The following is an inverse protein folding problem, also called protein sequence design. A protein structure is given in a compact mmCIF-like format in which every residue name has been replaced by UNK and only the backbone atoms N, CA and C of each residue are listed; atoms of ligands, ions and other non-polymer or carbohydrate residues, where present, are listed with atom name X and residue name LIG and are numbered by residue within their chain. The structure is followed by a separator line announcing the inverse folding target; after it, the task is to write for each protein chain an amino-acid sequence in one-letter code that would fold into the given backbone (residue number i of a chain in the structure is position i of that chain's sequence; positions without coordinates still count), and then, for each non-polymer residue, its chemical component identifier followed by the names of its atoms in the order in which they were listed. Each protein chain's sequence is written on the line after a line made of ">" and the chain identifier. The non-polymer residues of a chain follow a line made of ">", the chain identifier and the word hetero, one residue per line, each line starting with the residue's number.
data_IF_984709712819
#
_entry.id   IF_984709712819
#
_cell.length_a   1.000
_cell.length_b   1.000
_cell.length_c   1.000
_cell.angle_alpha   90.00
_cell.angle_beta   90.00
_cell.angle_gamma   90.00
#
_symmetry.space_group_name_H-M   'P 1'
#
loop_
_entity.id
_entity.type
_entity.pdbx_description
1 polymer ?
#
# COMPACT_ATOMS: atom_id res chain seq x y z
N UNK A 1 -11.17 -22.44 4.56
CA UNK A 1 -12.40 -22.33 4.36
C UNK A 1 -13.01 -23.82 3.77
N UNK A 2 -12.25 -23.87 2.85
CA UNK A 2 -11.87 -25.34 2.02
C UNK A 2 -11.88 -26.03 3.04
N UNK A 3 -11.49 -26.57 4.39
CA UNK A 3 -11.26 -27.79 4.80
C UNK A 3 -12.45 -27.60 5.80
N UNK A 4 -13.13 -26.29 5.78
CA UNK A 4 -14.13 -26.49 7.09
C UNK A 4 -15.75 -26.55 6.23
N UNK A 5 -15.51 -26.36 5.13
CA UNK A 5 -17.04 -25.90 4.57
C UNK A 5 -17.72 -25.76 2.90
N UNK A 6 -15.96 -25.93 2.51
CA UNK A 6 -16.34 -26.84 0.86
C UNK A 6 -15.24 -28.26 0.58
N UNK A 7 -15.13 -29.24 1.22
CA UNK A 7 -14.28 -30.40 0.98
C UNK A 7 -15.26 -31.43 0.22
N UNK A 8 -16.44 -31.46 -0.33
CA UNK A 8 -17.18 -32.15 -1.27
C UNK A 8 -16.76 -31.55 -2.46
N UNK A 9 -16.60 -30.11 -2.69
CA UNK A 9 -16.46 -29.64 -3.75
C UNK A 9 -15.17 -29.58 -4.72
N UNK A 10 -15.21 -30.20 -6.00
CA UNK A 10 -14.00 -30.57 -6.73
C UNK A 10 -13.53 -28.95 -7.07
N UNK A 11 -12.20 -28.42 -5.65
CA UNK A 11 -12.05 -27.69 -6.23
C UNK A 11 -10.73 -27.79 -6.35
N UNK A 12 -10.11 -26.66 -7.96
CA UNK A 12 -8.64 -27.00 -8.39
C UNK A 12 -8.37 -25.51 -7.77
N UNK A 13 -6.89 -25.02 -7.76
CA UNK A 13 -6.30 -24.06 -7.89
C UNK A 13 -5.69 -23.74 -9.13
N UNK A 14 -5.68 -22.64 -9.87
CA UNK A 14 -4.44 -22.51 -10.28
C UNK A 14 -3.79 -20.41 -10.21
N UNK A 15 -2.89 -20.73 -9.70
CA UNK A 15 -2.19 -19.84 -9.16
C UNK A 15 -1.07 -19.43 -9.66
N UNK A 16 -1.02 -18.08 -9.97
CA UNK A 16 0.23 -17.24 -11.11
C UNK A 16 0.85 -16.55 -10.18
N UNK A 17 2.17 -16.55 -10.35
CA UNK A 17 3.39 -15.69 -9.34
C UNK A 17 3.47 -14.93 -10.35
N UNK A 18 3.32 -13.27 -10.46
CA UNK A 18 3.77 -12.25 -11.12
C UNK A 18 4.98 -11.34 -10.55
N UNK A 19 6.12 -11.23 -10.92
CA UNK A 19 7.22 -10.69 -10.75
C UNK A 19 7.73 -9.41 -11.40
N UNK A 20 8.19 -8.09 -11.65
CA UNK A 20 8.74 -7.29 -11.92
C UNK A 20 10.67 -8.49 -12.38
N UNK A 21 10.93 -7.86 -13.89
CA UNK A 21 12.12 -8.25 -14.04
C UNK A 21 13.39 -7.26 -13.88
N UNK A 22 13.97 -6.93 -14.06
CA UNK A 22 14.94 -5.87 -13.82
C UNK A 22 15.32 -4.66 -14.87
N UNK A 23 14.50 -4.75 -15.67
CA UNK A 23 13.53 -3.72 -16.53
C UNK A 23 12.10 -2.94 -16.66
N UNK A 24 11.70 -3.96 -15.32
CA UNK A 24 10.17 -2.95 -14.47
C UNK A 24 9.14 -3.60 -15.68
N UNK A 25 9.14 -4.44 -16.32
CA UNK A 25 8.68 -5.43 -17.36
C UNK A 25 7.69 -6.27 -16.77
N UNK A 26 6.63 -7.00 -16.13
CA UNK A 26 5.87 -8.20 -15.44
C UNK A 26 5.78 -9.29 -16.33
N UNK A 27 6.46 -10.21 -16.00
CA UNK A 27 6.75 -11.98 -16.01
C UNK A 27 5.69 -12.92 -14.88
N UNK A 28 5.36 -13.93 -15.24
CA UNK A 28 4.81 -14.77 -15.29
C UNK A 28 6.07 -15.44 -14.56
N UNK A 29 6.24 -15.80 -12.71
CA UNK A 29 7.33 -16.28 -12.48
C UNK A 29 7.55 -18.12 -12.00
N UNK A 30 6.24 -18.01 -11.85
CA UNK A 30 5.35 -19.94 -11.63
C UNK A 30 3.64 -19.85 -12.07
N UNK A 31 3.37 -20.80 -12.39
CA UNK A 31 2.39 -21.29 -12.40
C UNK A 31 2.08 -22.20 -11.48
N UNK A 32 1.04 -23.01 -10.47
CA UNK A 32 0.68 -23.24 -9.76
C UNK A 32 -0.60 -24.10 -9.73
N UNK A 33 -0.59 -25.61 -9.87
CA UNK A 33 -1.67 -25.84 -10.29
C UNK A 33 -2.03 -27.26 -9.33
N UNK A 34 -3.28 -27.33 -8.54
CA UNK A 34 -3.38 -28.68 -7.69
C UNK A 34 -4.64 -28.19 -7.01
N UNK A 35 -4.91 -28.96 -6.23
CA UNK A 35 -6.87 -29.02 -5.61
C UNK A 35 -6.10 -29.30 -3.92
N UNK A 36 -4.98 -28.85 -3.01
CA UNK A 36 -4.69 -28.64 -1.38
C UNK A 36 -4.11 -27.26 -1.44
N UNK A 37 -4.33 -27.15 0.08
CA UNK A 37 -2.61 -26.22 0.18
C UNK A 37 -1.34 -25.95 0.18
N UNK A 38 -1.14 -27.35 -0.62
CA UNK A 38 0.39 -27.09 -0.99
C UNK A 38 0.25 -26.22 -2.19
N UNK A 39 -0.31 -26.12 -3.09
CA UNK A 39 -0.26 -25.38 -4.08
C UNK A 39 -0.16 -23.92 -3.74
N UNK A 40 -0.92 -23.79 -2.99
CA UNK A 40 -0.88 -21.83 -2.28
C UNK A 40 0.59 -22.01 -1.34
N UNK A 41 0.76 -22.96 -0.81
CA UNK A 41 2.35 -22.77 0.27
C UNK A 41 3.88 -22.32 -0.98
N UNK A 42 3.26 -23.16 -1.77
CA UNK A 42 4.33 -23.21 -3.07
C UNK A 42 4.37 -22.27 -4.00
N UNK A 43 2.92 -21.54 -4.01
CA UNK A 43 2.71 -20.16 -4.79
C UNK A 43 3.37 -19.12 -3.63
N UNK A 44 2.77 -19.18 -2.97
CA UNK A 44 3.21 -18.41 -1.62
C UNK A 44 4.70 -18.06 -1.18
N UNK A 45 5.56 -18.89 -1.43
CA UNK A 45 7.12 -19.62 -1.48
C UNK A 45 7.92 -18.55 -2.43
N UNK A 46 7.16 -19.14 -3.46
CA UNK A 46 8.04 -18.60 -4.44
C UNK A 46 7.32 -16.59 -4.92
N UNK A 47 6.42 -16.39 -4.67
CA UNK A 47 6.06 -14.69 -4.07
C UNK A 47 6.61 -13.97 -3.24
N UNK A 48 7.34 -14.74 -1.95
CA UNK A 48 8.04 -14.24 -1.08
C UNK A 48 9.36 -13.69 -1.65
N UNK A 49 10.23 -15.25 -2.21
CA UNK A 49 11.52 -14.70 -3.23
C UNK A 49 11.39 -13.26 -3.92
N UNK A 50 10.15 -13.11 -4.75
CA UNK A 50 10.25 -12.50 -5.54
C UNK A 50 9.42 -11.05 -5.78
N UNK A 51 8.85 -11.33 -4.66
CA UNK A 51 7.85 -9.50 -4.64
C UNK A 51 8.09 -9.41 -2.97
N UNK A 52 9.17 -9.67 -2.40
CA UNK A 52 9.66 -9.04 -0.76
C UNK A 52 11.40 -8.62 -1.34
N UNK A 53 11.17 -7.45 -0.93
CA UNK A 53 12.15 -6.44 -0.84
C UNK A 53 13.01 -6.44 0.73
N UNK A 54 13.78 -7.03 1.32
CA UNK A 54 14.13 -7.17 2.58
C UNK A 54 15.85 -6.26 2.59
N UNK A 55 14.96 -5.33 3.42
CA UNK A 55 15.99 -3.78 3.35
C UNK A 55 17.12 -4.17 4.96
N UNK A 56 18.34 -3.52 4.71
CA UNK A 56 19.42 -3.87 5.69
C UNK A 56 18.83 -2.73 7.02
N UNK A 57 18.44 -1.58 6.42
CA UNK A 57 17.76 -0.49 7.46
C UNK A 57 16.72 0.29 6.87
N UNK A 58 16.01 0.35 8.14
CA UNK A 58 15.04 1.34 7.80
C UNK A 58 15.00 2.64 6.94
N UNK A 59 14.23 2.99 6.26
CA UNK A 59 14.02 4.21 5.06
C UNK A 59 13.50 5.12 6.09
N UNK A 60 14.41 6.62 5.71
CA UNK A 60 13.99 8.02 6.33
C UNK A 60 13.07 8.44 5.58
N UNK A 61 13.05 8.28 4.24
CA UNK A 61 12.04 8.91 3.51
C UNK A 61 11.27 7.60 1.96
N UNK A 62 10.37 7.72 2.02
CA UNK A 62 10.01 7.13 0.86
C UNK A 62 9.04 8.14 -0.35
N UNK A 63 9.45 7.86 -1.74
CA UNK A 63 8.48 8.40 -2.43
C UNK A 63 7.87 7.33 -3.50
N UNK A 64 6.39 7.30 -3.35
CA UNK A 64 5.99 6.13 -4.29
C UNK A 64 5.01 7.00 -5.08
N UNK A 65 5.17 6.65 -6.24
CA UNK A 65 4.48 7.17 -7.59
C UNK A 65 3.26 6.05 -7.71
N UNK A 66 1.91 6.64 -8.15
CA UNK A 66 0.79 6.23 -8.37
C UNK A 66 0.51 6.10 -9.87
N UNK A 67 0.17 5.52 -10.43
CA UNK A 67 0.12 5.63 -11.78
C UNK A 67 -1.36 5.65 -12.37
N UNK A 68 -1.71 7.00 -12.63
CA UNK A 68 -2.73 7.91 -13.06
C UNK A 68 -3.97 6.71 -13.23
N UNK A 69 -3.50 6.28 -14.59
CA UNK A 69 -4.95 4.85 -14.88
C UNK A 69 -5.36 3.99 -13.96
N UNK A 70 -4.17 3.44 -13.00
CA UNK A 70 -4.50 2.45 -12.38
C UNK A 70 -5.16 3.06 -10.33
N UNK A 71 -4.73 4.27 -10.58
CA UNK A 71 -4.66 4.44 -9.03
C UNK A 71 -5.75 5.67 -8.55
N UNK A 72 -6.85 5.60 -8.43
CA UNK A 72 -8.34 6.75 -8.68
C UNK A 72 -8.53 7.12 -7.31
N UNK A 73 -8.33 6.50 -6.42
CA UNK A 73 -8.69 6.27 -5.07
C UNK A 73 -7.77 5.95 -3.97
N UNK A 74 -7.42 6.43 -2.58
CA UNK A 74 -6.65 5.79 -1.87
C UNK A 74 -7.23 4.52 -1.22
N UNK A 75 -8.24 3.86 -1.61
CA UNK A 75 -8.75 2.49 -1.13
C UNK A 75 -7.58 2.08 -2.41
N UNK A 76 -7.19 2.07 -3.60
CA UNK A 76 -6.09 1.33 -3.51
C UNK A 76 -4.76 1.96 -3.67
N UNK A 77 -5.06 3.19 -3.81
CA UNK A 77 -3.26 4.17 -2.85
C UNK A 77 -2.91 3.77 -2.06
N UNK A 78 -3.42 3.58 -1.11
CA UNK A 78 -2.85 3.19 0.02
C UNK A 78 -2.06 1.67 0.43
N UNK A 79 -1.68 1.10 -0.94
CA UNK A 79 -0.96 0.06 -1.30
C UNK A 79 0.51 1.21 -0.98
N UNK A 80 0.69 2.18 -1.07
CA UNK A 80 1.99 2.88 -0.46
C UNK A 80 2.25 3.01 0.75
N UNK A 81 1.01 3.00 1.53
CA UNK A 81 1.26 2.97 2.79
C UNK A 81 1.42 0.66 3.66
N UNK A 82 1.05 0.33 3.56
CA UNK A 82 0.72 -0.66 4.19
C UNK A 82 1.60 -1.62 3.13
N UNK A 83 2.05 -1.80 2.11
CA UNK A 83 3.28 -1.90 1.50
C UNK A 83 4.71 -1.45 2.33
N UNK A 84 4.68 -0.24 2.73
CA UNK A 84 6.21 0.42 3.23
C UNK A 84 6.44 0.25 4.26
N UNK A 85 5.04 0.12 5.06
CA UNK A 85 5.18 0.59 6.78
C UNK A 85 6.21 -0.30 7.53
N UNK A 86 6.65 -1.27 6.82
CA UNK A 86 7.34 -2.11 7.91
C UNK A 86 9.09 -1.96 7.25
N UNK A 87 8.74 -1.08 6.00
CA UNK A 87 10.17 -0.42 6.15
C UNK A 87 10.58 0.96 6.69
N UNK A 88 9.49 1.89 6.71
CA UNK A 88 9.99 3.54 7.24
C UNK A 88 10.41 2.91 8.77
N UNK A 89 11.14 4.09 8.63
CA UNK A 89 11.92 4.30 9.78
C UNK A 89 10.56 5.56 10.75
N UNK A 90 10.84 5.22 12.03
CA UNK A 90 10.12 5.98 13.42
C UNK A 90 10.38 7.16 12.77
N UNK A 91 9.12 8.48 12.94
CA UNK A 91 9.53 9.59 12.07
C UNK A 91 9.68 10.09 11.01
N UNK A 92 9.94 9.13 10.27
CA UNK A 92 9.74 9.07 8.54
C UNK A 92 9.15 9.22 7.80
N UNK A 93 9.50 9.46 6.58
CA UNK A 93 8.13 10.15 5.45
C UNK A 93 7.88 9.48 4.21
N UNK A 94 6.68 9.11 4.51
CA UNK A 94 6.10 8.95 3.01
C UNK A 94 5.53 9.97 2.54
N UNK A 95 6.13 9.99 1.23
CA UNK A 95 5.50 10.78 -0.28
C UNK A 95 4.82 10.06 -1.03
N UNK A 96 3.60 10.79 -1.41
CA UNK A 96 2.68 9.63 -2.66
C UNK A 96 2.32 10.43 -3.55
N UNK A 97 3.13 10.71 -4.68
CA UNK A 97 2.48 11.15 -5.95
C UNK A 97 1.17 10.57 -6.06
N UNK A 98 0.07 11.35 -6.50
CA UNK A 98 -1.25 10.65 -6.86
C UNK A 98 -1.76 11.36 -7.60
N UNK A 99 -1.41 11.34 -9.25
CA UNK A 99 -1.76 12.60 -10.33
C UNK A 99 -3.37 11.73 -11.00
N UNK A 100 -3.77 10.38 -10.49
CA UNK A 100 -5.06 10.08 -10.55
C UNK A 100 -6.17 9.92 -9.51
N UNK A 101 -5.47 10.30 -8.64
CA UNK A 101 -6.49 10.42 -7.61
C UNK A 101 -7.84 11.16 -7.53
N UNK A 102 -8.62 11.12 -7.30
CA UNK A 102 -9.94 11.76 -7.16
C UNK A 102 -11.12 11.50 -6.22
N UNK A 103 -10.79 10.79 -5.32
CA UNK A 103 -11.34 9.95 -4.06
C UNK A 103 -11.02 9.38 -3.20
N UNK A 104 -11.60 8.71 -2.26
CA UNK A 104 -10.94 7.80 -0.92
C UNK A 104 -11.48 6.23 -0.91
N UNK A 105 -12.55 6.37 -1.47
CA UNK A 105 -13.16 5.04 -1.05
C UNK A 105 -12.93 4.03 -2.38
N UNK A 106 -13.95 2.85 -2.46
CA UNK A 106 -14.13 1.84 -4.12
C UNK A 106 -15.37 2.38 -4.30
N UNK A 107 -16.53 2.80 -3.22
CA UNK A 107 -17.91 2.99 -3.60
C UNK A 107 -17.91 4.41 -3.14
N UNK A 108 -18.95 5.13 -3.50
CA UNK A 108 -19.45 6.30 -2.50
C UNK A 108 -19.99 6.33 -1.20
N UNK A 109 -20.03 5.02 -0.69
CA UNK A 109 -20.53 4.80 0.72
C UNK A 109 -19.42 4.74 1.94
N UNK A 110 -18.25 3.91 1.03
CA UNK A 110 -16.90 4.00 1.54
C UNK A 110 -16.36 5.31 1.52
N UNK A 111 -16.47 5.82 0.17
CA UNK A 111 -15.44 7.21 0.59
C UNK A 111 -16.15 8.43 1.26
N UNK A 112 -17.65 8.39 1.42
CA UNK A 112 -18.42 9.24 2.27
C UNK A 112 -18.07 9.14 4.18
N UNK A 113 -17.39 7.85 4.36
CA UNK A 113 -16.84 6.78 5.59
C UNK A 113 -15.78 7.19 5.87
N UNK A 114 -14.92 6.92 4.79
CA UNK A 114 -13.86 7.60 4.83
C UNK A 114 -13.54 9.01 5.25
N UNK A 115 -14.13 9.58 4.11
CA UNK A 115 -14.07 11.68 4.92
C UNK A 115 -14.72 11.71 6.01
N UNK A 116 -15.78 10.68 6.80
CA UNK A 116 -16.49 11.27 7.78
C UNK A 116 -15.20 11.05 8.78
N UNK A 117 -14.47 9.74 8.90
CA UNK A 117 -13.58 9.09 10.20
C UNK A 117 -12.50 9.47 10.08
N UNK A 118 -11.85 9.35 8.78
CA UNK A 118 -10.12 9.85 8.46
C UNK A 118 -9.39 8.38 8.79
N UNK A 119 -8.12 8.42 8.15
CA UNK A 119 -6.91 7.33 9.09
C UNK A 119 -6.65 7.80 10.22
N UNK A 120 -7.05 7.38 10.98
CA UNK A 120 -6.80 7.82 12.72
C UNK A 120 -5.82 6.84 13.32
N UNK A 121 -5.90 5.48 13.15
CA UNK A 121 -5.22 4.58 14.00
C UNK A 121 -5.72 3.37 14.19
N UNK A 122 -5.81 2.46 14.91
CA UNK A 122 -6.18 1.01 14.89
C UNK A 122 -7.40 1.49 16.62
N UNK A 123 -7.39 2.26 17.32
CA UNK A 123 -7.63 2.01 18.31
C UNK A 123 -8.88 2.98 18.54
N UNK A 124 -8.58 4.44 17.57
CA UNK A 124 -9.71 5.48 17.87
C UNK A 124 -10.46 4.65 16.49
N UNK A 125 -10.26 3.57 15.15
CA UNK A 125 -11.38 3.05 14.57
C UNK A 125 -12.11 2.14 15.23
N UNK A 126 -11.46 0.86 15.72
CA UNK A 126 -12.58 -0.03 16.90
C UNK A 126 -13.36 0.82 17.46
N UNK A 127 -12.92 2.08 18.32
CA UNK A 127 -14.09 2.89 19.15
C UNK A 127 -14.96 3.15 18.23
N UNK A 128 -15.07 3.97 17.17
CA UNK A 128 -15.98 4.65 16.47
C UNK A 128 -16.96 3.08 15.36
N UNK A 129 -15.96 2.05 15.80
CA UNK A 129 -16.85 0.70 15.10
C UNK A 129 -18.14 0.40 15.91
N UNK A 130 -17.32 0.38 17.74
CA UNK A 130 -18.45 0.14 18.50
C UNK A 130 -19.50 0.89 19.24
N UNK A 131 -18.81 2.03 18.52
CA UNK A 131 -20.38 3.29 19.01
C UNK A 131 -20.67 4.02 17.84
N UNK A 132 -20.76 3.56 16.16
CA UNK A 132 -21.02 4.20 15.72
C UNK A 132 -21.83 2.95 14.15
N UNK A 133 -23.15 2.95 14.07
CA UNK A 133 -24.08 1.66 12.77
C UNK A 133 -23.61 1.25 11.60
N UNK A 134 -23.31 2.62 11.41
CA UNK A 134 -22.66 3.10 9.71
C UNK A 134 -20.97 2.17 9.51
N UNK A 135 -20.57 2.59 10.65
CA UNK A 135 -19.30 1.71 10.52
C UNK A 135 -19.51 -0.03 10.58
N UNK A 136 -20.31 -0.58 11.86
CA UNK A 136 -20.55 -2.27 12.13
C UNK A 136 -21.34 -2.49 10.99
N UNK A 137 -21.66 -1.81 9.98
CA UNK A 137 -22.70 -2.44 8.71
C UNK A 137 -21.33 -2.53 7.62
N UNK A 138 -20.18 -1.57 7.56
CA UNK A 138 -19.30 -1.28 6.72
C UNK A 138 -17.46 -1.47 7.76
N UNK A 139 -17.72 -3.13 7.84
CA UNK A 139 -16.27 -3.68 8.49
C UNK A 139 -15.23 -3.19 7.37
N UNK A 140 -15.48 -3.42 6.35
CA UNK A 140 -14.42 -3.26 5.17
C UNK A 140 -13.61 -1.94 5.60
N UNK A 141 -14.43 -0.79 5.55
CA UNK A 141 -13.87 0.53 5.10
C UNK A 141 -13.27 0.72 6.80
N UNK A 142 -13.91 0.29 8.02
CA UNK A 142 -12.85 0.06 9.09
C UNK A 142 -11.25 -0.05 9.18
N UNK A 143 -11.64 -1.68 8.83
CA UNK A 143 -10.11 -2.48 8.22
C UNK A 143 -9.63 -1.63 7.37
N UNK A 144 -9.88 -1.01 6.22
CA UNK A 144 -8.95 0.34 5.31
C UNK A 144 -8.45 1.10 6.12
N UNK A 145 -9.30 1.74 6.89
CA UNK A 145 -8.77 2.84 7.62
C UNK A 145 -7.28 2.73 8.99
N UNK A 146 -7.98 1.27 8.84
CA UNK A 146 -6.46 1.18 9.90
C UNK A 146 -5.41 0.95 9.11
N UNK A 147 -5.34 -0.12 8.10
CA UNK A 147 -4.13 -0.16 7.13
C UNK A 147 -3.70 0.94 6.11
N UNK A 148 -4.64 2.05 6.61
CA UNK A 148 -3.87 2.98 5.60
C UNK A 148 -3.75 4.16 6.66
N UNK A 149 -3.33 4.29 8.08
CA UNK A 149 -2.77 4.88 8.85
C UNK A 149 -1.55 4.56 9.42
N UNK A 150 -0.47 5.87 9.81
CA UNK A 150 0.75 5.42 10.29
C UNK A 150 0.38 4.78 11.43
N UNK A 151 -0.38 4.67 12.35
CA UNK A 151 -0.20 4.35 13.87
C UNK A 151 0.37 5.38 14.74
N UNK A 152 0.98 6.61 13.68
CA UNK A 152 1.50 7.57 14.81
C UNK A 152 2.97 7.60 14.51
N UNK A 153 3.34 6.33 13.53
CA UNK A 153 5.03 5.95 13.37
C UNK A 153 5.56 6.97 12.34
N UNK A 154 4.99 7.28 11.34
CA UNK A 154 5.54 8.18 9.87
C UNK A 154 4.51 9.25 9.60
N UNK A 155 5.02 10.39 9.04
CA UNK A 155 4.14 11.57 7.93
C UNK A 155 4.03 10.60 6.97
N UNK A 156 2.62 10.87 6.35
CA UNK A 156 2.40 10.53 5.26
C UNK A 156 1.80 11.81 4.55
N UNK A 157 2.03 12.26 3.32
CA UNK A 157 2.09 13.38 2.85
C UNK A 157 1.64 12.78 1.43
N UNK A 158 0.06 13.30 1.02
CA UNK A 158 -0.66 13.11 -0.63
C UNK A 158 -0.39 14.42 -1.08
N UNK A 159 0.02 13.77 -2.84
CA UNK A 159 0.16 14.86 -3.86
C UNK A 159 -0.79 14.27 -4.26
N UNK A 160 -2.16 14.74 -4.41
CA UNK A 160 -2.97 14.48 -5.13
C UNK A 160 -3.12 15.46 -6.43
N UNK A 161 -4.08 15.00 -7.40
CA UNK A 161 -4.43 15.19 -9.10
C UNK A 161 -5.44 16.06 -9.06
N UNK A 162 -6.48 15.65 -7.84
CA UNK A 162 -8.18 16.03 -8.65
C UNK A 162 -8.61 16.16 -6.69
N UNK A 163 -7.94 16.33 -5.76
CA UNK A 163 -8.74 16.43 -4.20
C UNK A 163 -7.65 17.96 -3.81
N UNK A 164 -8.46 18.40 -3.14
CA UNK A 164 -8.36 19.44 -2.37
C UNK A 164 -7.06 19.50 -1.38
N UNK A 165 -6.90 20.86 -0.63
CA UNK A 165 -5.99 20.77 0.58
C UNK A 165 -6.57 20.22 1.78
N UNK A 166 -8.08 20.43 1.79
CA UNK A 166 -9.19 20.58 3.07
C UNK A 166 -9.28 19.07 3.02
N UNK A 167 -9.59 18.42 1.66
CA UNK A 167 -10.04 16.50 1.53
C UNK A 167 -8.87 15.61 2.19
N UNK A 168 -7.87 16.40 1.68
CA UNK A 168 -6.70 15.02 1.91
C UNK A 168 -6.19 15.95 3.63
N UNK A 169 -6.59 16.74 4.00
CA UNK A 169 -5.92 17.13 5.57
C UNK A 169 -7.58 16.81 6.52
N UNK A 170 -8.87 16.29 6.08
CA UNK A 170 -10.16 15.91 6.91
C UNK A 170 -9.57 14.80 7.19
N UNK A 171 -8.85 13.87 6.31
CA UNK A 171 -8.66 11.96 6.55
C UNK A 171 -7.30 12.29 7.10
N UNK A 172 -6.76 12.80 7.87
CA UNK A 172 -5.67 12.86 8.64
C UNK A 172 -4.33 12.67 7.69
N UNK A 173 -4.47 13.11 6.68
CA UNK A 173 -2.72 13.04 6.01
C UNK A 173 -2.39 14.59 5.77
N UNK A 174 -1.23 14.50 5.22
CA UNK A 174 -0.84 15.53 5.10
C UNK A 174 -0.50 16.76 3.34
N UNK A 175 -0.52 17.61 3.14
CA UNK A 175 -0.76 17.45 1.77
C UNK A 175 -0.12 18.44 1.32
N UNK A 176 0.80 17.84 -0.15
CA UNK A 176 1.89 19.20 -0.92
C UNK A 176 0.98 18.94 -2.27
N UNK A 177 1.30 20.41 -2.95
CA UNK A 177 0.62 20.82 -4.52
C UNK A 177 1.74 19.41 -5.20
N UNK A 178 0.82 18.47 -5.98
CA UNK A 178 1.53 17.56 -6.59
C UNK A 178 2.49 18.34 -8.28
N UNK A 179 2.13 19.24 -8.48
CA UNK A 179 3.25 20.16 -10.20
C UNK A 179 4.41 20.70 -8.69
N UNK A 180 4.59 20.64 -7.72
CA UNK A 180 5.73 21.02 -7.17
C UNK A 180 7.06 20.22 -6.33
N UNK A 181 5.42 18.98 -6.38
CA UNK A 181 6.36 17.23 -6.10
C UNK A 181 7.05 16.59 -7.20
N UNK A 182 6.04 16.39 -8.30
CA UNK A 182 6.99 15.87 -9.64
C UNK A 182 8.12 16.49 -10.27
N UNK A 183 8.38 17.95 -9.85
CA UNK A 183 9.50 18.90 -10.27
C UNK A 183 10.84 18.34 -9.40
N UNK A 184 10.55 18.16 -7.86
CA UNK A 184 11.50 17.71 -7.29
C UNK A 184 11.38 15.97 -7.25
N UNK A 185 10.44 15.07 -7.74
CA UNK A 185 10.33 13.46 -7.36
C UNK A 185 9.77 13.25 -8.86
N UNK A 186 10.97 13.61 -9.89
CA UNK A 186 10.06 13.08 -11.59
C UNK A 186 10.24 11.43 -11.55
N UNK A 187 9.25 11.11 -11.54
CA UNK A 187 8.83 9.54 -11.30
C UNK A 187 9.44 8.76 -12.74
N UNK A 188 9.65 9.53 -14.30
CA UNK A 188 10.44 8.95 -15.14
C UNK A 188 11.92 8.93 -15.21
N UNK A 189 12.69 9.93 -14.45
CA UNK A 189 13.82 9.91 -14.32
C UNK A 189 14.36 9.42 -12.61
N UNK A 190 13.27 9.21 -11.66
CA UNK A 190 14.00 8.28 -10.80
C UNK A 190 14.06 6.61 -11.28
N UNK A 191 14.77 5.77 -10.14
CA UNK A 191 14.74 4.24 -10.39
C UNK A 191 14.30 3.85 -9.35
N UNK A 192 13.67 2.65 -9.44
CA UNK A 192 13.29 1.99 -8.37
C UNK A 192 14.42 1.92 -7.20
N UNK A 193 14.15 2.15 -6.25
CA UNK A 193 14.90 1.63 -4.81
C UNK A 193 15.74 3.17 -4.52
N UNK A 194 17.14 2.53 -3.84
CA UNK A 194 18.05 4.30 -3.39
C UNK A 194 18.33 5.01 -4.62
N UNK A 195 17.74 6.69 -4.28
CA UNK A 195 18.11 7.43 -5.17
C UNK A 195 18.70 8.59 -4.39
N UNK A 196 20.01 9.34 -5.00
CA UNK A 196 20.52 10.49 -4.51
C UNK A 196 20.50 11.81 -5.22
N UNK A 197 19.58 12.55 -4.90
CA UNK A 197 18.93 13.96 -5.29
C UNK A 197 19.91 14.41 -5.51
N UNK A 198 20.20 15.51 -6.70
CA UNK A 198 21.50 16.62 -6.80
C UNK A 198 21.71 17.84 -5.82
N UNK A 199 20.58 17.69 -4.50
CA UNK A 199 20.92 17.95 -3.65
C UNK A 199 21.26 17.56 -2.50
N UNK A 200 21.73 16.13 -2.44
CA UNK A 200 22.01 15.43 -1.70
C UNK A 200 21.34 14.97 -0.90
N UNK A 201 20.14 15.07 -1.09
CA UNK A 201 18.78 14.34 -0.15
C UNK A 201 19.06 12.86 -0.82
N UNK A 202 18.46 11.83 -0.08
CA UNK A 202 18.57 10.10 -0.26
C UNK A 202 17.14 10.39 0.16
N UNK A 203 16.43 9.03 -1.15
CA UNK A 203 15.34 8.78 -0.65
C UNK A 203 15.10 7.53 -1.36
N UNK A 204 13.99 6.50 -0.68
CA UNK A 204 14.00 5.50 -1.76
C UNK A 204 12.50 5.66 -2.69
N UNK A 205 12.28 5.23 -3.93
CA UNK A 205 11.82 5.47 -5.15
C UNK A 205 10.83 4.25 -5.36
N UNK A 206 9.60 3.65 -5.45
CA UNK A 206 8.60 3.62 -5.82
C UNK A 206 7.50 3.50 -6.61
N UNK A 207 7.57 2.92 -7.91
CA UNK A 207 7.20 2.95 -9.28
C UNK A 207 5.57 2.99 -9.12
N UNK A 208 5.80 1.41 -8.72
CA UNK A 208 4.76 0.72 -8.52
C UNK A 208 4.61 0.05 -7.14
N UNK A 209 3.49 0.38 -6.04
CA UNK A 209 3.57 0.04 -4.88
C UNK A 209 2.63 -1.45 -4.77
N UNK A 210 2.02 -2.20 -6.31
CA UNK A 210 1.17 -3.21 -6.45
C UNK A 210 2.07 -4.63 -6.60
N UNK A 211 3.52 -4.36 -6.90
CA UNK A 211 3.88 -5.55 -7.24
C UNK A 211 5.23 -6.43 -6.15
N UNK A 212 5.08 -5.39 -4.67
CA UNK A 212 6.04 -5.92 -3.92
C UNK A 212 5.54 -4.94 -2.44
N UNK A 213 6.71 -5.83 -1.66
CA UNK A 213 6.28 -5.50 -0.19
C UNK A 213 7.58 -5.37 0.47
N UNK A 214 7.33 -4.10 0.92
CA UNK A 214 9.28 -3.52 1.62
C UNK A 214 9.17 -3.70 3.15
N UNK A 215 10.11 -4.11 3.69
CA UNK A 215 10.49 -4.47 4.74
C UNK A 215 11.91 -4.30 5.39
N UNK A 216 12.44 -4.00 6.49
CA UNK A 216 13.76 -4.33 7.44
C UNK A 216 13.27 -5.14 7.76
N UNK A 217 14.60 -6.00 7.53
CA UNK A 217 14.69 -7.76 7.52
C UNK A 217 14.62 -7.65 8.94
N UNK A 218 14.90 -7.13 10.36
CA UNK A 218 15.04 -7.51 11.87
C UNK A 218 13.12 -7.43 12.02
N UNK A 219 12.94 -6.43 11.46
CA UNK A 219 10.89 -6.22 11.61
C UNK A 219 10.59 -7.50 11.20
N UNK A 220 11.17 -8.20 9.54
CA UNK A 220 10.29 -9.15 9.01
C UNK A 220 10.37 -10.55 9.83
N UNK A 221 11.55 -11.12 10.07
CA UNK A 221 12.29 -12.40 10.70
C UNK A 221 11.53 -12.48 12.40
N UNK A 222 10.77 -11.79 12.71
CA UNK A 222 10.11 -11.43 13.66
C UNK A 222 8.40 -12.04 13.69
N UNK A 223 8.15 -11.74 12.37
CA UNK A 223 6.90 -12.42 11.63
C UNK A 223 6.59 -13.72 11.12
N UNK A 224 7.67 -14.05 10.19
CA UNK A 224 7.51 -15.71 9.44
C UNK A 224 8.35 -16.52 10.11
#
# INVERSE_FOLDING_TARGET
>A
AEENFAKDLPIVYVLTVIGASDNGKLHCRGLFIGDDIECFRQAAKLSFEVNIELLEEPLEKIVVYLEPSNYKSTWLGNKSIYRTRMAIADGGELIVLAPGLNGFGEDEQIDRLIRKYGYIGTERVLDFVKLNKDLQENLSAAAHMIHGSSEGRFKITYCPGGLTREEIKSVNFEYAELSRMLKRYDPYQLRDGLNTLANGEQIYFISNPSIGLWAFKDKFENIV
#
